data_IF_617932102247
#
_entry.id   IF_617932102247
#
_cell.length_a   1.000
_cell.length_b   1.000
_cell.length_c   1.000
_cell.angle_alpha   90.00
_cell.angle_beta   90.00
_cell.angle_gamma   90.00
#
_symmetry.space_group_name_H-M   'P 1'
#
loop_
_entity.id
_entity.type
_entity.pdbx_description
1 polymer ?
#
# COMPACT_ATOMS: atom_id res chain seq x y z
N UNK A 1 7.52 5.07 -2.76
CA UNK A 1 7.81 6.43 -2.29
C UNK A 1 6.86 7.94 -2.15
N UNK A 2 5.78 7.44 -3.28
CA UNK A 2 4.53 8.35 -3.31
C UNK A 2 3.54 8.13 -2.16
N UNK A 3 3.50 7.12 -1.38
CA UNK A 3 2.32 6.85 -0.33
C UNK A 3 1.88 8.58 0.18
N UNK A 4 2.71 8.99 1.03
CA UNK A 4 2.75 10.02 2.21
C UNK A 4 1.64 10.80 1.43
N UNK A 5 2.25 11.94 0.27
CA UNK A 5 2.16 12.68 -0.24
C UNK A 5 0.13 12.46 -0.47
N UNK A 6 -0.07 11.37 -1.02
CA UNK A 6 -1.31 10.88 -1.67
C UNK A 6 -2.01 10.61 -0.07
N UNK A 7 -2.11 10.12 0.98
CA UNK A 7 -2.35 10.30 2.21
C UNK A 7 -2.68 11.14 2.52
N UNK A 8 -1.69 11.83 2.85
CA UNK A 8 -1.41 13.57 3.12
C UNK A 8 -2.82 14.26 2.84
N UNK A 9 -3.04 14.18 0.96
CA UNK A 9 -3.54 15.31 0.44
C UNK A 9 -5.11 14.50 0.69
N UNK A 10 -5.14 12.88 1.12
CA UNK A 10 -6.46 12.67 1.00
C UNK A 10 -6.99 13.09 2.44
N UNK A 11 -6.09 12.87 3.25
CA UNK A 11 -6.74 13.55 4.74
C UNK A 11 -7.57 14.72 4.34
N UNK A 12 -6.36 15.85 3.95
CA UNK A 12 -7.16 17.36 3.35
C UNK A 12 -8.08 17.02 2.73
N UNK A 13 -8.46 16.38 1.73
CA UNK A 13 -9.59 15.92 0.86
C UNK A 13 -11.02 15.48 1.50
N UNK A 14 -10.77 14.44 2.84
CA UNK A 14 -11.47 13.93 3.48
C UNK A 14 -12.06 15.69 4.47
N UNK A 15 -11.42 16.27 4.80
CA UNK A 15 -11.68 17.27 5.77
C UNK A 15 -12.17 18.27 5.17
N UNK A 16 -11.98 18.52 3.40
CA UNK A 16 -12.68 19.40 2.72
C UNK A 16 -13.94 19.17 2.31
N UNK A 17 -14.58 17.56 2.00
CA UNK A 17 -15.36 17.32 2.12
C UNK A 17 -16.48 17.42 2.96
N UNK A 18 -15.54 16.96 4.08
CA UNK A 18 -16.92 17.43 5.46
C UNK A 18 -17.43 18.09 5.64
N UNK A 19 -16.10 19.53 4.90
CA UNK A 19 -16.97 21.07 5.71
C UNK A 19 -17.81 21.21 4.37
N UNK A 20 -17.95 20.83 3.08
CA UNK A 20 -18.97 20.40 2.15
C UNK A 20 -20.05 20.37 2.40
N UNK A 21 -20.49 19.18 3.32
CA UNK A 21 -21.82 18.45 3.78
C UNK A 21 -21.90 19.42 4.88
N UNK A 22 -21.21 19.96 5.97
CA UNK A 22 -21.89 20.86 6.87
C UNK A 22 -22.10 22.26 6.53
N UNK A 23 -21.86 22.83 5.41
CA UNK A 23 -21.93 23.70 5.24
C UNK A 23 -20.92 25.09 5.84
N UNK A 24 -20.27 24.91 6.74
CA UNK A 24 -19.83 25.70 7.50
C UNK A 24 -18.58 26.18 7.29
N UNK A 25 -18.23 27.69 7.41
CA UNK A 25 -17.24 28.14 7.13
C UNK A 25 -15.70 27.94 6.82
N UNK A 26 -15.39 27.67 6.02
CA UNK A 26 -13.57 26.83 5.92
C UNK A 26 -12.46 27.30 6.80
N UNK A 27 -13.00 28.64 7.42
CA UNK A 27 -11.80 29.88 7.97
C UNK A 27 -12.29 30.01 9.15
N UNK A 28 -12.79 29.14 9.77
CA UNK A 28 -12.72 29.63 11.51
C UNK A 28 -11.27 29.09 12.28
N UNK A 29 -10.90 29.81 13.83
CA UNK A 29 -9.27 29.23 13.73
C UNK A 29 -9.39 27.79 14.24
N UNK A 30 -10.91 27.45 15.38
CA UNK A 30 -10.86 26.08 15.65
C UNK A 30 -10.62 25.18 14.35
N UNK A 31 -11.33 25.57 13.16
CA UNK A 31 -11.52 24.70 11.79
C UNK A 31 -9.66 24.54 11.24
N UNK A 32 -9.24 25.30 11.26
CA UNK A 32 -7.77 25.30 11.34
C UNK A 32 -6.53 24.49 11.73
N UNK A 33 -6.92 24.48 13.01
CA UNK A 33 -6.08 23.01 13.64
C UNK A 33 -6.66 21.77 13.11
N UNK A 34 -7.92 21.63 12.59
CA UNK A 34 -8.53 20.32 12.43
C UNK A 34 -7.68 19.75 11.18
N UNK A 35 -7.24 20.29 10.06
CA UNK A 35 -6.14 20.02 9.27
C UNK A 35 -5.40 19.62 9.65
N UNK A 36 -4.24 19.89 10.23
CA UNK A 36 -2.87 18.98 10.54
C UNK A 36 -3.36 17.70 11.74
N UNK A 37 -4.90 17.66 12.13
CA UNK A 37 -5.20 16.22 12.61
C UNK A 37 -5.83 15.52 11.86
N UNK A 38 -6.36 15.96 10.42
CA UNK A 38 -6.75 14.79 9.86
C UNK A 38 -6.08 14.95 8.87
N UNK A 39 -4.52 15.29 8.80
CA UNK A 39 -3.49 14.92 7.80
C UNK A 39 -2.28 14.14 8.84
N UNK A 40 -2.78 14.01 10.12
CA UNK A 40 -1.61 13.44 10.79
C UNK A 40 -2.34 11.82 10.64
N UNK A 41 -3.55 11.48 11.09
CA UNK A 41 -4.64 10.64 11.13
C UNK A 41 -4.42 9.57 9.48
N UNK A 42 -4.26 10.50 8.23
CA UNK A 42 -4.27 9.47 7.21
C UNK A 42 -3.04 9.58 6.99
N UNK A 43 -1.72 10.20 7.25
CA UNK A 43 -0.47 9.73 6.94
C UNK A 43 -0.23 8.44 7.97
N UNK A 44 -0.51 8.61 9.39
CA UNK A 44 -0.86 7.12 10.06
C UNK A 44 -1.47 6.17 9.35
N UNK A 45 -2.03 6.18 8.67
CA UNK A 45 -3.14 5.09 8.15
C UNK A 45 -2.33 4.95 6.72
N UNK A 46 -1.66 5.80 6.08
CA UNK A 46 -1.08 5.36 4.95
C UNK A 46 0.25 4.52 5.11
N UNK A 47 1.43 5.22 6.40
CA UNK A 47 1.96 4.20 6.76
C UNK A 47 1.66 2.75 7.09
N UNK A 48 0.62 2.38 7.71
CA UNK A 48 -0.01 1.25 7.73
C UNK A 48 -0.15 0.22 6.82
N UNK A 49 -0.71 1.11 5.61
CA UNK A 49 -1.64 0.08 4.60
C UNK A 49 -0.11 -0.17 3.64
N UNK A 50 0.97 0.99 3.26
CA UNK A 50 2.05 0.40 2.84
C UNK A 50 2.80 -0.63 3.49
N UNK A 51 3.03 -0.73 4.98
CA UNK A 51 3.41 -1.85 5.64
C UNK A 51 2.67 -3.41 5.48
N UNK A 52 1.25 -2.78 5.07
CA UNK A 52 0.56 -3.89 4.73
C UNK A 52 0.63 -4.77 3.31
N UNK A 53 0.76 -3.48 2.60
CA UNK A 53 1.21 -4.42 0.85
C UNK A 53 2.57 -4.69 0.79
N UNK A 54 3.40 -4.10 1.43
CA UNK A 54 4.84 -4.60 1.63
C UNK A 54 5.01 -6.31 2.21
N UNK A 55 3.87 -6.49 2.97
CA UNK A 55 3.77 -7.75 3.46
C UNK A 55 3.24 -9.17 2.29
N UNK A 56 2.17 -8.56 1.83
CA UNK A 56 1.84 -9.35 1.04
C UNK A 56 2.27 -9.69 -0.46
N UNK A 57 3.13 -8.70 -0.91
CA UNK A 57 4.16 -8.54 -2.39
C UNK A 57 5.39 -9.78 -1.44
N UNK A 58 6.18 -8.81 -0.63
CA UNK A 58 6.93 -10.07 0.13
C UNK A 58 6.30 -11.98 -0.22
N UNK A 59 5.45 -12.03 0.44
CA UNK A 59 4.76 -13.27 0.64
C UNK A 59 4.47 -13.90 -1.04
N UNK A 60 3.49 -13.00 -2.03
CA UNK A 60 3.61 -13.26 -2.85
C UNK A 60 4.47 -13.93 -4.11
N UNK A 61 5.68 -12.83 -3.92
CA UNK A 61 7.69 -13.05 -4.04
C UNK A 61 8.18 -14.55 -3.85
N UNK A 62 7.90 -14.74 -2.38
CA UNK A 62 8.44 -16.29 -1.57
C UNK A 62 7.85 -17.09 -1.93
N UNK A 63 5.93 -17.12 -2.41
CA UNK A 63 5.36 -18.27 -3.63
C UNK A 63 6.32 -18.77 -5.08
N UNK A 64 6.38 -17.19 -5.19
CA UNK A 64 6.89 -17.27 -6.72
C UNK A 64 8.08 -18.17 -7.47
N UNK A 65 9.26 -17.54 -6.22
CA UNK A 65 10.60 -18.37 -6.00
C UNK A 65 10.43 -19.58 -5.47
N UNK A 66 9.35 -20.20 -4.83
CA UNK A 66 9.25 -21.59 -4.66
C UNK A 66 8.79 -22.77 -5.55
N UNK A 67 7.57 -21.90 -6.61
CA UNK A 67 7.09 -22.26 -8.07
C UNK A 67 8.01 -22.54 -8.88
N UNK A 68 8.93 -21.51 -8.87
CA UNK A 68 10.33 -21.64 -10.16
C UNK A 68 11.21 -22.33 -9.95
N UNK A 69 11.22 -22.75 -8.77
CA UNK A 69 12.58 -24.06 -7.68
C UNK A 69 11.76 -24.85 -8.39
N UNK A 70 10.69 -25.58 -8.17
CA UNK A 70 9.86 -26.85 -8.29
C UNK A 70 10.03 -26.36 -9.83
N UNK A 71 9.64 -25.61 -10.66
CA UNK A 71 9.75 -25.95 -12.12
C UNK A 71 11.09 -26.60 -12.42
N UNK A 72 12.14 -25.87 -12.07
CA UNK A 72 13.90 -25.90 -12.34
C UNK A 72 14.24 -27.49 -12.50
N UNK A 73 13.78 -27.90 -11.04
CA UNK A 73 13.96 -29.34 -10.31
C UNK A 73 13.43 -30.13 -11.89
N UNK A 74 11.93 -29.77 -12.25
CA UNK A 74 11.39 -30.74 -13.03
C UNK A 74 12.14 -30.74 -14.35
N UNK A 75 12.50 -29.26 -15.18
CA UNK A 75 13.37 -29.41 -16.00
C UNK A 75 14.94 -30.19 -16.05
N UNK A 76 14.98 -30.01 -14.72
CA UNK A 76 16.54 -30.81 -14.48
C UNK A 76 16.57 -32.38 -14.50
N UNK A 77 14.51 -32.84 -14.07
CA UNK A 77 14.80 -34.21 -14.32
C UNK A 77 14.56 -34.81 -15.73
N UNK A 78 13.94 -33.64 -16.43
CA UNK A 78 13.53 -34.44 -18.11
C UNK A 78 14.68 -34.26 -18.72
N UNK A 79 15.35 -33.24 -18.33
CA UNK A 79 16.68 -33.45 -18.93
C UNK A 79 18.13 -34.61 -19.09
N UNK A 80 17.67 -34.84 -17.80
CA UNK A 80 18.67 -36.18 -17.07
C UNK A 80 18.11 -37.18 -17.46
N UNK A 81 16.25 -37.42 -17.63
CA UNK A 81 15.66 -38.29 -18.28
C UNK A 81 16.04 -38.63 -19.85
N UNK A 82 16.24 -37.26 -20.55
CA UNK A 82 16.55 -37.22 -22.05
C UNK A 82 18.44 -37.76 -22.18
N UNK A 83 18.78 -37.88 -21.73
CA UNK A 83 20.29 -38.00 -21.85
C UNK A 83 20.68 -39.53 -21.51
N UNK A 84 19.62 -40.85 -20.97
CA UNK A 84 19.72 -41.66 -20.64
C UNK A 84 19.33 -42.72 -21.45
N UNK A 85 18.66 -42.26 -22.90
CA UNK A 85 17.85 -42.87 -24.14
C UNK A 85 18.88 -42.49 -25.33
#
# INVERSE_FOLDING_TARGET
MSSIAFYAFFGAACRWMQLGIQRRPHLIRAEAIAYPLYMSVAIGAGLYMDSAENRYMAFLEQKKQSLLEKRRRRDEAENQGLGNA
#
